data_IF_591458872026
#
_entry.id   IF_591458872026
#
_cell.length_a   1.000
_cell.length_b   1.000
_cell.length_c   1.000
_cell.angle_alpha   90.00
_cell.angle_beta   90.00
_cell.angle_gamma   90.00
#
_symmetry.space_group_name_H-M   'P 1'
#
loop_
_entity.id
_entity.type
_entity.pdbx_description
1 polymer ?
#
# COMPACT_ATOMS: atom_id res chain seq x y z
N UNK A 1 -20.82 47.40 5.06
CA UNK A 1 -20.89 48.51 4.04
C UNK A 1 -19.59 47.79 3.25
N UNK A 2 -19.99 47.18 2.06
CA UNK A 2 -19.12 46.38 0.95
C UNK A 2 -17.44 46.61 1.24
N UNK A 3 -16.80 45.75 1.21
CA UNK A 3 -15.94 44.97 -0.06
C UNK A 3 -15.38 46.08 -0.81
N UNK A 4 -13.29 45.83 -0.75
CA UNK A 4 -12.20 45.51 -1.62
C UNK A 4 -11.12 45.49 -1.47
N UNK A 5 -10.73 43.93 -1.93
CA UNK A 5 -10.16 43.70 -3.16
C UNK A 5 -8.58 44.17 -2.89
N UNK A 6 -7.77 42.82 -2.23
CA UNK A 6 -6.45 43.21 -2.60
C UNK A 6 -5.61 42.20 -3.51
N UNK A 7 -5.73 43.04 -4.72
CA UNK A 7 -4.78 42.67 -5.63
C UNK A 7 -3.25 42.86 -5.96
N UNK A 8 -2.62 42.21 -6.46
CA UNK A 8 -1.09 42.50 -6.92
C UNK A 8 -0.30 42.88 -6.13
N UNK A 9 1.14 41.73 -5.94
CA UNK A 9 2.27 41.87 -6.06
C UNK A 9 2.44 40.75 -6.55
N UNK A 10 3.02 41.06 -7.96
CA UNK A 10 4.24 40.52 -8.86
C UNK A 10 5.39 40.59 -8.67
N UNK A 11 5.98 39.78 -8.70
CA UNK A 11 7.90 39.79 -9.04
C UNK A 11 9.03 39.73 -8.19
N UNK A 12 9.68 39.07 -8.56
CA UNK A 12 11.61 38.91 -8.34
C UNK A 12 12.06 38.61 -6.92
N UNK A 13 12.18 36.96 -6.80
CA UNK A 13 13.78 36.80 -6.95
C UNK A 13 14.15 35.58 -7.84
N UNK A 14 14.89 36.03 -9.19
CA UNK A 14 15.80 34.46 -9.15
C UNK A 14 16.86 34.92 -8.25
N UNK A 15 17.35 33.31 -7.69
CA UNK A 15 18.21 32.98 -6.70
C UNK A 15 17.52 31.86 -6.35
N UNK A 16 18.85 31.12 -7.04
CA UNK A 16 19.41 29.19 -7.24
C UNK A 16 18.89 28.49 -6.20
N UNK A 17 17.80 27.50 -6.74
CA UNK A 17 17.42 26.47 -5.91
C UNK A 17 18.70 25.42 -6.37
N UNK A 18 19.79 24.65 -6.12
CA UNK A 18 19.82 23.18 -6.44
C UNK A 18 18.62 22.63 -6.03
N UNK A 19 18.26 21.45 -7.25
CA UNK A 19 17.50 20.48 -7.00
C UNK A 19 18.33 20.00 -8.04
N UNK A 20 19.21 18.98 -8.21
CA UNK A 20 19.20 17.90 -9.19
C UNK A 20 18.63 16.61 -9.11
N UNK A 21 18.05 15.93 -9.99
CA UNK A 21 17.96 14.67 -10.22
C UNK A 21 16.54 13.60 -10.34
N UNK A 22 14.98 14.64 -10.04
CA UNK A 22 14.18 13.70 -9.73
C UNK A 22 12.92 13.67 -10.97
N UNK A 23 13.68 13.83 -12.27
CA UNK A 23 12.73 13.87 -13.74
C UNK A 23 13.29 12.85 -14.56
N UNK A 24 14.03 11.19 -14.14
CA UNK A 24 14.37 10.85 -15.17
C UNK A 24 14.05 9.24 -15.21
N UNK A 25 12.87 8.81 -13.59
CA UNK A 25 12.79 7.83 -13.46
C UNK A 25 11.73 7.04 -14.35
N UNK A 26 12.24 6.19 -15.03
CA UNK A 26 11.18 5.50 -15.66
C UNK A 26 10.49 4.38 -14.50
N UNK A 27 9.03 3.98 -15.29
CA UNK A 27 7.91 3.81 -14.33
C UNK A 27 8.81 2.13 -13.65
N UNK A 28 8.57 2.19 -12.06
CA UNK A 28 8.93 0.85 -11.34
C UNK A 28 8.68 -0.37 -12.39
N UNK A 29 9.42 -1.76 -12.08
CA UNK A 29 9.02 -2.77 -12.81
C UNK A 29 8.83 -4.10 -11.35
N UNK A 30 7.75 -4.25 -11.28
CA UNK A 30 7.05 -5.63 -10.44
C UNK A 30 8.48 -6.61 -10.42
N UNK A 31 8.58 -7.35 -9.31
CA UNK A 31 9.43 -8.48 -8.89
C UNK A 31 8.81 -9.66 -9.30
N UNK A 32 9.40 -10.71 -10.27
CA UNK A 32 9.04 -11.60 -10.25
C UNK A 32 9.44 -12.76 -9.27
N UNK A 33 8.70 -13.46 -8.56
CA UNK A 33 8.50 -14.38 -7.38
C UNK A 33 8.73 -16.28 -7.73
N UNK A 34 9.92 -16.08 -7.45
CA UNK A 34 10.29 -17.58 -8.29
C UNK A 34 10.68 -18.93 -6.69
N UNK A 35 10.79 -18.23 -5.34
CA UNK A 35 11.57 -18.96 -4.38
C UNK A 35 10.47 -19.41 -3.37
N UNK A 36 8.99 -18.37 -3.15
CA UNK A 36 8.65 -18.33 -2.33
C UNK A 36 7.06 -18.98 -2.99
N UNK A 37 5.91 -19.83 -2.14
CA UNK A 37 5.44 -20.18 -2.15
C UNK A 37 4.28 -19.26 -1.31
N UNK A 38 2.98 -19.00 -2.42
CA UNK A 38 1.73 -17.95 -1.88
C UNK A 38 1.68 -18.55 -0.66
N UNK A 39 0.82 -19.61 -0.42
CA UNK A 39 0.55 -20.86 0.67
C UNK A 39 2.00 -20.11 1.91
N UNK A 40 2.41 -20.66 1.26
CA UNK A 40 3.61 -20.40 2.80
C UNK A 40 3.63 -18.86 3.50
N UNK A 41 3.58 -18.22 1.92
CA UNK A 41 3.49 -16.16 3.07
C UNK A 41 2.58 -16.02 3.37
N UNK A 42 1.22 -16.76 3.29
CA UNK A 42 -0.09 -16.47 3.73
C UNK A 42 0.20 -16.93 5.24
N UNK A 43 0.64 -18.00 5.38
CA UNK A 43 1.25 -18.49 6.73
C UNK A 43 2.45 -17.60 7.77
N UNK A 44 2.96 -17.59 6.85
CA UNK A 44 4.05 -16.02 7.27
C UNK A 44 3.62 -15.08 7.79
N UNK A 45 2.75 -14.64 6.87
CA UNK A 45 1.69 -13.27 7.50
C UNK A 45 0.98 -13.54 8.43
N UNK A 46 0.11 -14.46 8.95
CA UNK A 46 -0.42 -15.46 9.61
C UNK A 46 0.24 -15.29 11.26
N UNK A 47 1.42 -16.11 11.12
CA UNK A 47 2.52 -15.78 12.40
C UNK A 47 2.58 -14.45 12.60
N UNK A 48 3.24 -13.43 11.61
CA UNK A 48 3.70 -12.03 12.20
C UNK A 48 2.88 -11.65 12.98
N UNK A 49 1.28 -11.92 12.08
CA UNK A 49 0.13 -10.99 12.26
C UNK A 49 -0.34 -11.20 13.90
N UNK A 50 0.01 -13.06 13.87
CA UNK A 50 -0.16 -13.05 15.57
C UNK A 50 0.70 -12.37 16.72
N UNK A 51 2.06 -12.78 16.17
CA UNK A 51 3.33 -11.97 17.13
C UNK A 51 2.93 -10.39 17.79
N UNK A 52 2.44 -9.79 16.59
CA UNK A 52 2.20 -8.53 16.88
C UNK A 52 0.75 -8.23 17.89
N UNK A 53 -0.48 -8.92 17.99
CA UNK A 53 -1.50 -9.09 18.59
C UNK A 53 -2.81 -8.84 17.29
N UNK A 54 -2.10 -9.19 16.26
CA UNK A 54 -3.72 -8.70 15.17
C UNK A 54 -4.21 -9.66 14.57
N UNK A 55 -5.35 -9.66 14.72
CA UNK A 55 -5.88 -11.22 13.23
C UNK A 55 -6.17 -10.12 11.78
N UNK A 56 -5.32 -11.32 11.40
CA UNK A 56 -5.23 -11.05 10.19
C UNK A 56 -6.38 -11.41 8.98
N UNK A 57 -6.60 -11.09 8.31
CA UNK A 57 -7.70 -11.36 7.19
C UNK A 57 -7.93 -11.96 6.28
N UNK A 58 -8.40 -12.91 5.60
CA UNK A 58 -8.24 -13.76 4.29
C UNK A 58 -9.02 -13.49 3.78
N UNK A 59 -9.02 -12.41 2.31
CA UNK A 59 -10.00 -12.12 1.37
C UNK A 59 -10.07 -13.35 0.38
N UNK A 60 -11.26 -13.73 -0.38
CA UNK A 60 -11.03 -14.99 -0.81
C UNK A 60 -12.05 -15.00 -1.86
N UNK A 61 -11.94 -15.46 -3.15
CA UNK A 61 -13.31 -15.21 -4.43
C UNK A 61 -14.02 -16.35 -3.45
N UNK A 62 -15.23 -16.44 -3.94
CA UNK A 62 -16.32 -17.14 -3.45
C UNK A 62 -16.16 -18.40 -4.30
N UNK A 63 -15.57 -18.50 -5.64
CA UNK A 63 -15.36 -19.71 -6.13
C UNK A 63 -13.84 -20.41 -5.86
N UNK A 64 -12.70 -19.45 -5.42
CA UNK A 64 -11.90 -20.23 -5.03
C UNK A 64 -11.86 -21.50 -4.01
N UNK A 65 -11.58 -22.40 -4.38
CA UNK A 65 -11.26 -24.08 -2.96
C UNK A 65 -9.56 -23.64 -2.50
N UNK A 66 -9.78 -23.43 -1.27
CA UNK A 66 -9.12 -22.51 0.06
C UNK A 66 -8.45 -24.25 0.24
N UNK A 67 -7.13 -23.96 0.44
CA UNK A 67 -5.91 -25.32 0.19
C UNK A 67 -5.99 -25.68 1.84
N UNK A 68 -6.33 -26.93 2.01
CA UNK A 68 -6.08 -27.42 3.42
C UNK A 68 -5.05 -26.47 4.69
N UNK A 69 -3.83 -26.21 4.16
CA UNK A 69 -3.55 -25.18 5.11
C UNK A 69 -4.20 -24.17 5.60
N UNK A 70 -4.97 -23.15 4.65
CA UNK A 70 -5.70 -22.32 4.94
C UNK A 70 -6.54 -22.33 5.40
N UNK A 71 -7.45 -23.68 5.30
CA UNK A 71 -8.93 -24.02 6.23
C UNK A 71 -8.38 -23.98 7.67
N UNK A 72 -7.10 -24.64 8.09
CA UNK A 72 -6.81 -24.94 9.47
C UNK A 72 -6.14 -23.73 10.20
N UNK A 73 -6.34 -22.22 9.78
CA UNK A 73 -5.68 -21.20 9.63
C UNK A 73 -7.01 -20.71 10.58
N UNK A 74 -6.12 -19.33 11.41
CA UNK A 74 -6.85 -18.56 11.99
C UNK A 74 -7.35 -17.09 11.48
N UNK A 75 -6.58 -16.95 10.45
CA UNK A 75 -7.52 -16.21 9.41
C UNK A 75 -8.77 -15.69 9.54
N UNK A 76 -9.41 -14.23 9.55
CA UNK A 76 -10.67 -13.96 9.80
C UNK A 76 -10.87 -14.21 8.03
N UNK A 77 -11.45 -15.44 8.03
CA UNK A 77 -11.89 -15.43 5.95
C UNK A 77 -13.32 -14.78 5.59
N UNK A 78 -12.93 -14.14 4.62
CA UNK A 78 -14.13 -12.83 3.87
C UNK A 78 -13.96 -13.54 2.59
N UNK A 79 -15.48 -13.66 2.08
CA UNK A 79 -15.62 -14.13 0.81
C UNK A 79 -16.11 -12.78 -0.04
N UNK A 80 -15.63 -12.57 -1.09
CA UNK A 80 -16.12 -11.44 -1.93
C UNK A 80 -17.04 -12.25 -3.53
N UNK A 81 -18.01 -11.64 -3.82
CA UNK A 81 -18.47 -11.98 -4.86
C UNK A 81 -17.72 -10.77 -6.11
N UNK A 82 -17.30 -11.48 -6.97
CA UNK A 82 -16.95 -10.86 -8.65
C UNK A 82 -17.82 -10.09 -9.17
N UNK A 83 -17.60 -8.64 -9.35
CA UNK A 83 -17.44 -8.49 -10.24
C UNK A 83 -17.04 -6.60 -10.15
N UNK A 84 -15.31 -6.41 -10.01
CA UNK A 84 -14.65 -4.93 -9.72
C UNK A 84 -15.30 -4.15 -10.78
N UNK A 85 -16.13 -3.08 -10.62
CA UNK A 85 -16.30 -1.47 -11.33
C UNK A 85 -14.97 -1.77 -12.16
N UNK A 86 -15.37 -1.21 -12.97
CA UNK A 86 -13.78 -1.20 -14.20
C UNK A 86 -13.17 0.40 -13.39
N UNK A 87 -12.47 -0.15 -12.97
CA UNK A 87 -11.56 1.35 -12.81
C UNK A 87 -11.23 2.39 -13.58
N UNK A 88 -12.11 2.84 -14.24
CA UNK A 88 -12.28 4.00 -15.44
C UNK A 88 -11.87 5.18 -14.06
N UNK A 89 -10.87 6.03 -14.68
CA UNK A 89 -10.57 7.59 -13.80
C UNK A 89 -11.30 8.22 -13.96
N UNK A 90 -12.58 8.52 -14.39
CA UNK A 90 -13.52 9.07 -14.85
C UNK A 90 -14.61 9.44 -13.95
N UNK A 91 -14.57 9.28 -12.81
CA UNK A 91 -15.54 9.84 -11.64
C UNK A 91 -14.95 11.04 -10.54
N UNK A 92 -15.03 12.18 -11.07
CA UNK A 92 -15.36 13.50 -10.45
C UNK A 92 -16.97 13.46 -10.17
N UNK A 93 -16.78 13.61 -8.56
CA UNK A 93 -17.54 15.03 -7.66
C UNK A 93 -18.29 14.91 -7.07
N UNK A 94 -17.82 15.57 -5.72
CA UNK A 94 -18.69 16.05 -4.61
C UNK A 94 -17.79 17.26 -3.90
N UNK A 95 -17.41 18.01 -5.12
CA UNK A 95 -16.41 19.49 -4.36
C UNK A 95 -17.49 19.96 -3.60
N UNK A 96 -19.10 20.35 -3.94
CA UNK A 96 -19.99 21.06 -3.02
C UNK A 96 -20.02 20.45 -1.34
N UNK A 97 -20.18 19.31 -1.12
CA UNK A 97 -20.34 18.79 0.25
C UNK A 97 -19.30 18.86 1.23
N UNK A 98 -18.00 18.95 0.78
CA UNK A 98 -16.77 18.90 0.86
C UNK A 98 -16.64 20.19 1.68
N UNK A 99 -16.70 21.38 1.16
CA UNK A 99 -16.26 22.52 1.15
C UNK A 99 -16.37 23.15 2.72
N UNK A 100 -18.03 22.63 3.13
CA UNK A 100 -18.67 22.77 4.13
C UNK A 100 -18.17 22.14 5.62
N UNK A 101 -18.37 21.18 5.49
CA UNK A 101 -17.43 20.81 6.71
C UNK A 101 -16.15 20.59 6.72
N UNK A 102 -14.99 20.59 5.71
CA UNK A 102 -14.01 21.05 6.32
C UNK A 102 -12.80 21.90 6.65
N UNK A 103 -13.38 22.69 6.93
CA UNK A 103 -13.14 24.12 7.57
C UNK A 103 -13.34 24.26 9.17
N UNK A 104 -13.67 23.19 10.12
CA UNK A 104 -13.68 23.03 11.22
C UNK A 104 -13.30 21.49 11.92
N UNK A 105 -12.75 20.69 10.85
CA UNK A 105 -12.37 19.27 11.48
C UNK A 105 -10.43 19.25 10.75
N UNK A 106 -9.96 19.96 10.31
CA UNK A 106 -9.03 20.12 9.73
C UNK A 106 -7.65 19.61 10.35
N UNK A 107 -7.49 19.98 11.38
CA UNK A 107 -6.14 19.79 12.78
C UNK A 107 -6.53 18.66 13.33
N UNK A 108 -7.68 18.08 13.26
CA UNK A 108 -7.73 16.91 14.20
C UNK A 108 -7.83 16.12 12.95
N UNK A 109 -8.61 15.71 12.03
CA UNK A 109 -8.35 14.77 10.64
C UNK A 109 -7.04 14.62 10.74
N UNK A 110 -6.55 15.64 9.88
CA UNK A 110 -5.14 15.44 9.30
C UNK A 110 -4.03 14.25 10.35
N UNK A 111 -3.68 15.00 11.54
CA UNK A 111 -3.55 14.10 12.45
C UNK A 111 -3.28 13.03 12.42
N UNK A 112 -4.73 12.45 12.77
CA UNK A 112 -5.02 10.55 12.74
C UNK A 112 -4.77 10.24 11.47
N UNK A 113 -5.07 11.11 10.77
CA UNK A 113 -4.47 10.58 8.94
C UNK A 113 -3.32 9.88 8.70
N UNK A 114 -2.58 11.20 9.24
CA UNK A 114 -0.95 10.92 9.39
C UNK A 114 -0.39 9.62 10.31
N UNK A 115 -1.33 9.49 11.19
CA UNK A 115 -0.41 8.53 12.66
C UNK A 115 -0.95 6.98 11.89
N UNK A 116 -2.40 7.47 11.01
CA UNK A 116 -2.60 5.80 10.41
C UNK A 116 -1.83 5.35 9.31
N UNK A 117 -1.70 6.72 8.35
CA UNK A 117 -0.70 6.04 6.94
C UNK A 117 0.68 5.39 7.90
N UNK A 118 1.33 6.28 9.08
CA UNK A 118 2.78 5.80 9.33
C UNK A 118 2.74 4.56 10.16
N UNK A 119 1.17 4.34 10.74
CA UNK A 119 0.78 2.55 11.47
C UNK A 119 0.87 1.77 10.08
N UNK A 120 0.12 2.26 9.29
CA UNK A 120 0.21 1.01 8.31
C UNK A 120 1.32 1.05 7.53
N UNK A 121 2.62 2.30 6.98
CA UNK A 121 3.51 1.94 6.47
C UNK A 121 4.76 0.89 7.69
N UNK A 122 4.67 1.25 8.50
CA UNK A 122 5.16 0.56 9.30
C UNK A 122 4.81 -0.87 9.51
N UNK A 123 3.85 -1.54 9.27
CA UNK A 123 2.80 -2.85 9.36
C UNK A 123 3.36 -3.52 8.01
N UNK A 124 3.96 -2.81 6.68
CA UNK A 124 3.94 -3.66 5.69
C UNK A 124 5.53 -3.79 5.87
N UNK A 125 6.48 -2.33 6.53
CA UNK A 125 7.90 -2.81 6.29
C UNK A 125 8.23 -4.13 7.52
N UNK A 126 7.52 -3.72 8.69
CA UNK A 126 7.80 -5.16 9.31
C UNK A 126 7.86 -6.45 8.62
N UNK A 127 6.05 -6.50 8.08
CA UNK A 127 5.86 -7.96 7.06
C UNK A 127 6.81 -8.16 6.18
N UNK A 128 7.15 -7.38 5.33
CA UNK A 128 8.03 -7.27 4.02
C UNK A 128 9.27 -8.17 4.27
N UNK A 129 10.03 -6.98 6.01
CA UNK A 129 11.09 -7.46 6.54
C UNK A 129 10.97 -9.31 6.72
N UNK A 130 10.12 -9.68 7.42
CA UNK A 130 10.05 -10.99 7.32
C UNK A 130 10.00 -11.53 6.29
N UNK A 131 9.44 -11.51 5.49
CA UNK A 131 9.16 -12.21 4.03
C UNK A 131 10.66 -12.04 3.42
N UNK A 132 11.20 -10.93 3.62
CA UNK A 132 12.55 -11.00 2.43
C UNK A 132 13.56 -11.80 3.56
N UNK A 133 13.67 -12.17 4.95
CA UNK A 133 14.61 -12.43 6.20
C UNK A 133 14.24 -14.08 5.38
N UNK A 134 13.25 -14.55 4.67
CA UNK A 134 12.79 -15.64 5.11
C UNK A 134 12.81 -16.45 3.68
N UNK A 135 12.53 -15.21 2.51
CA UNK A 135 12.72 -15.86 1.04
C UNK A 135 13.40 -15.00 0.33
N UNK A 136 13.83 -13.72 0.37
CA UNK A 136 14.85 -12.94 -0.03
C UNK A 136 13.82 -12.04 -1.09
N UNK A 137 12.53 -12.30 -1.31
CA UNK A 137 11.68 -11.91 -2.01
C UNK A 137 10.21 -11.61 -1.20
N UNK A 138 8.68 -11.65 -1.84
CA UNK A 138 7.79 -11.53 -1.40
C UNK A 138 6.50 -11.24 -3.00
N UNK A 139 5.39 -11.68 -2.73
CA UNK A 139 4.31 -11.47 -3.33
C UNK A 139 3.61 -10.43 -2.67
N UNK A 140 2.91 -9.69 -3.66
CA UNK A 140 1.63 -8.39 -2.70
C UNK A 140 1.26 -9.10 -1.34
N UNK A 141 0.74 -8.25 -0.85
CA UNK A 141 0.75 -8.02 0.82
C UNK A 141 -0.11 -6.67 1.34
N UNK A 142 -1.15 -6.75 1.94
CA UNK A 142 -1.58 -5.57 2.51
C UNK A 142 -1.96 -5.61 3.90
N UNK A 143 -2.37 -4.21 4.53
CA UNK A 143 -2.68 -3.80 5.62
C UNK A 143 -4.03 -3.19 5.69
N UNK A 144 -5.02 -3.26 6.59
CA UNK A 144 -6.14 -2.10 6.53
C UNK A 144 -6.32 -1.77 8.07
N UNK A 145 -6.72 -0.25 8.07
CA UNK A 145 -7.29 0.21 9.28
C UNK A 145 -8.41 0.01 9.17
N UNK A 146 -9.31 -0.45 10.13
CA UNK A 146 -10.45 -0.36 10.01
C UNK A 146 -11.22 0.39 10.93
N UNK A 147 -12.76 0.59 10.98
CA UNK A 147 -13.69 1.38 11.72
C UNK A 147 -13.45 1.98 13.04
N UNK A 148 -13.14 0.70 13.68
CA UNK A 148 -12.97 0.88 15.46
C UNK A 148 -11.41 1.25 15.72
N UNK A 149 -10.23 1.94 14.66
CA UNK A 149 -9.03 2.33 14.51
C UNK A 149 -8.00 0.69 14.51
N UNK A 150 -8.69 -0.47 14.55
CA UNK A 150 -8.16 -1.72 14.60
C UNK A 150 -6.91 -2.19 13.41
N UNK A 151 -6.15 -1.99 13.63
CA UNK A 151 -5.19 -2.97 12.42
C UNK A 151 -4.97 -4.09 12.32
N UNK A 152 -4.90 -4.56 11.00
CA UNK A 152 -5.16 -5.99 10.27
C UNK A 152 -4.64 -6.10 9.26
N UNK A 153 -3.75 -7.22 9.26
CA UNK A 153 -3.08 -7.20 7.97
C UNK A 153 -4.02 -8.31 6.94
N UNK A 154 -3.87 -8.07 5.85
CA UNK A 154 -4.95 -8.49 4.47
C UNK A 154 -4.36 -9.44 3.46
N UNK A 155 -4.50 -10.55 3.11
CA UNK A 155 -4.00 -11.58 2.09
C UNK A 155 -5.05 -11.54 1.38
N UNK A 156 -4.69 -12.23 -0.28
CA UNK A 156 -5.93 -12.77 -0.90
C UNK A 156 -5.92 -14.22 -1.33
N UNK A 157 -6.65 -14.87 -1.41
CA UNK A 157 -6.38 -15.83 -1.98
C UNK A 157 -7.52 -16.68 -2.97
N UNK A 158 -6.80 -17.27 -4.56
CA UNK A 158 -7.92 -17.49 -5.47
C UNK A 158 -7.06 -18.83 -5.75
N UNK A 159 -6.88 -19.72 -5.21
CA UNK A 159 -6.75 -21.13 -5.60
C UNK A 159 -5.37 -21.38 -6.13
N UNK A 160 -4.62 -20.84 -6.38
CA UNK A 160 -3.34 -21.01 -7.02
C UNK A 160 -2.03 -20.72 -5.68
N UNK A 161 -0.66 -21.52 -5.97
CA UNK A 161 0.53 -21.36 -5.03
C UNK A 161 1.42 -20.66 -5.74
N UNK A 162 1.46 -20.22 -7.18
CA UNK A 162 2.35 -19.68 -7.85
C UNK A 162 1.64 -18.94 -8.66
N UNK A 163 1.09 -17.47 -8.27
CA UNK A 163 0.26 -16.81 -9.16
C UNK A 163 1.20 -15.40 -9.77
N UNK A 164 0.77 -14.97 -10.59
CA UNK A 164 1.63 -13.88 -10.96
C UNK A 164 1.05 -12.36 -10.23
N UNK A 165 2.23 -11.63 -10.14
CA UNK A 165 2.18 -10.82 -8.85
C UNK A 165 1.16 -9.43 -9.38
N UNK A 166 1.13 -9.68 -11.01
CA UNK A 166 -0.01 -8.67 -11.12
C UNK A 166 -1.42 -8.99 -11.11
N UNK A 167 -1.69 -10.73 -10.77
CA UNK A 167 -2.86 -11.12 -10.73
C UNK A 167 -3.31 -11.01 -8.96
N UNK A 168 -2.14 -10.93 -8.78
CA UNK A 168 -2.14 -10.73 -6.64
C UNK A 168 -2.13 -9.44 -6.68
N UNK A 169 -1.80 -8.20 -6.73
CA UNK A 169 -1.85 -7.08 -7.04
C UNK A 169 -3.30 -6.31 -7.15
N UNK A 170 -3.66 -7.14 -8.38
CA UNK A 170 -5.18 -6.89 -9.04
C UNK A 170 -6.14 -7.43 -7.71
N UNK A 171 -6.26 -8.73 -7.72
CA UNK A 171 -7.34 -9.17 -6.56
C UNK A 171 -6.81 -8.19 -4.94
N UNK A 172 -5.66 -7.82 -4.63
CA UNK A 172 -5.20 -7.65 -3.33
C UNK A 172 -6.10 -5.84 -3.36
N UNK A 173 -5.80 -5.29 -3.95
CA UNK A 173 -6.58 -3.55 -4.35
C UNK A 173 -7.64 -3.63 -4.91
N UNK A 174 -8.83 -4.67 -5.18
CA UNK A 174 -9.79 -5.09 -5.43
C UNK A 174 -10.32 -5.13 -4.03
N UNK A 175 -9.88 -6.15 -3.24
CA UNK A 175 -9.98 -6.17 -2.20
C UNK A 175 -10.33 -4.95 -0.78
N UNK A 176 -9.20 -4.91 -0.84
CA UNK A 176 -8.90 -3.08 -0.13
C UNK A 176 -9.20 -2.21 -0.49
N UNK A 177 -9.86 -2.12 -1.62
CA UNK A 177 -10.63 -1.01 -1.90
C UNK A 177 -12.26 -1.75 -1.79
N UNK A 178 -13.07 -2.37 -1.95
CA UNK A 178 -14.31 -3.03 -1.22
C UNK A 178 -14.22 -3.01 -0.02
N UNK A 179 -13.40 -2.64 0.62
CA UNK A 179 -13.57 -2.65 2.05
C UNK A 179 -13.44 -1.37 2.57
N UNK A 180 -12.82 -0.41 1.87
CA UNK A 180 -13.47 0.92 2.09
C UNK A 180 -14.16 1.37 1.94
N UNK A 181 -15.03 0.98 0.39
CA UNK A 181 -16.24 1.75 -0.10
C UNK A 181 -17.49 0.93 0.97
N UNK A 182 -17.26 0.07 1.31
CA UNK A 182 -18.21 -0.73 2.54
C UNK A 182 -17.92 0.03 3.88
N UNK A 183 -16.94 0.60 4.08
CA UNK A 183 -16.97 1.31 5.15
C UNK A 183 -16.00 0.12 6.44
N UNK A 184 -16.11 -1.18 5.90
CA UNK A 184 -15.09 -1.99 6.27
C UNK A 184 -13.05 -1.66 7.39
N UNK A 185 -13.03 -0.84 6.51
CA UNK A 185 -11.72 -0.06 6.13
C UNK A 185 -12.00 1.40 6.29
N UNK A 186 -11.21 2.38 7.31
CA UNK A 186 -11.28 3.96 7.32
C UNK A 186 -10.26 4.26 5.91
N UNK A 187 -9.12 3.49 5.68
CA UNK A 187 -7.71 3.26 5.10
C UNK A 187 -6.82 1.84 4.97
N UNK A 188 -6.32 1.71 3.93
CA UNK A 188 -5.39 0.87 3.78
C UNK A 188 -4.01 0.65 3.08
N UNK A 189 -3.30 0.09 2.98
CA UNK A 189 -2.34 -0.45 2.68
C UNK A 189 -1.55 -1.48 1.58
N UNK A 190 -0.84 -1.17 0.61
CA UNK A 190 -0.66 -2.80 0.04
C UNK A 190 1.16 -2.61 -0.09
N UNK A 191 2.16 -3.40 0.36
CA UNK A 191 3.08 -4.04 -0.17
C UNK A 191 3.60 -4.48 -1.32
N UNK A 192 3.89 -3.64 -1.80
CA UNK A 192 4.84 -4.71 -3.81
C UNK A 192 5.97 -4.78 -3.66
N UNK A 193 7.34 -5.54 -3.76
CA UNK A 193 8.45 -5.61 -4.04
C UNK A 193 8.70 -5.48 -5.46
N UNK A 194 9.33 -4.31 -5.32
CA UNK A 194 9.44 -3.59 -7.22
C UNK A 194 11.10 -3.29 -6.81
N UNK A 195 11.65 -3.25 -9.18
CA UNK A 195 12.89 -2.35 -9.29
C UNK A 195 12.43 -1.32 -9.35
N UNK A 196 13.03 -0.51 -8.57
CA UNK A 196 13.37 1.12 -8.87
C UNK A 196 15.09 1.45 -9.81
N UNK A 197 14.51 2.60 -10.76
CA UNK A 197 15.76 3.07 -11.38
C UNK A 197 16.36 4.03 -10.33
N UNK A 198 17.33 3.53 -10.21
CA UNK A 198 18.22 5.10 -9.00
C UNK A 198 19.53 5.00 -10.75
N UNK A 199 20.43 6.11 -9.48
CA UNK A 199 21.55 6.38 -10.29
C UNK A 199 22.41 5.61 -10.37
N UNK A 200 22.35 4.23 -10.04
CA UNK A 200 23.31 3.32 -9.85
C UNK A 200 24.04 3.11 -11.55
N UNK A 201 24.94 2.76 -11.45
CA UNK A 201 25.46 2.56 -12.90
C UNK A 201 24.56 0.56 -13.38
N UNK A 202 24.72 -0.10 -12.48
CA UNK A 202 24.08 -1.36 -12.90
C UNK A 202 21.85 -1.25 -13.26
N UNK A 203 21.79 0.51 -13.17
CA UNK A 203 20.17 0.79 -13.76
C UNK A 203 19.39 -0.17 -12.98
N UNK A 204 18.98 -0.71 -12.02
CA UNK A 204 18.05 -1.05 -11.32
C UNK A 204 18.37 -1.32 -9.72
N UNK A 205 17.66 -1.18 -8.66
CA UNK A 205 17.70 -1.29 -7.19
C UNK A 205 16.61 -1.80 -6.75
N UNK A 206 15.83 -2.78 -5.84
CA UNK A 206 14.93 -3.03 -5.05
C UNK A 206 14.56 -2.28 -3.84
N UNK A 207 12.96 -2.34 -3.94
CA UNK A 207 12.86 -1.54 -3.57
C UNK A 207 10.91 -1.54 -2.91
N UNK A 208 10.40 -2.21 -1.61
CA UNK A 208 9.20 -2.54 -1.20
C UNK A 208 8.63 -0.72 -1.81
N UNK A 209 7.75 -1.32 -2.51
CA UNK A 209 6.55 0.10 -2.99
C UNK A 209 5.60 -0.04 -2.11
N UNK A 210 5.01 0.93 -1.00
CA UNK A 210 3.95 1.17 -0.63
C UNK A 210 2.75 1.95 -1.04
N UNK A 211 2.10 1.50 -1.22
CA UNK A 211 0.55 2.37 -2.01
C UNK A 211 -0.29 2.27 -1.12
N UNK A 212 -1.07 3.71 -0.58
CA UNK A 212 -2.07 3.88 0.33
C UNK A 212 -3.00 4.05 -0.24
N UNK A 213 -4.12 3.40 0.44
CA UNK A 213 -5.76 3.83 -0.47
C UNK A 213 -6.77 4.73 0.60
N UNK A 214 -7.73 5.35 0.31
CA UNK A 214 -8.33 6.14 1.35
C UNK A 214 -9.64 5.91 -0.04
N UNK A 215 -11.06 6.61 0.19
CA UNK A 215 -12.06 6.79 -0.27
C UNK A 215 -11.56 7.75 -1.75
N UNK A 216 -10.70 8.01 -2.04
CA UNK A 216 -10.62 9.09 -3.17
C UNK A 216 -9.56 8.19 -4.52
N UNK A 217 -9.14 6.78 -3.84
CA UNK A 217 -8.23 5.97 -4.84
C UNK A 217 -6.71 5.66 -3.80
N UNK A 218 -5.70 5.67 -4.50
CA UNK A 218 -4.39 6.07 -3.89
C UNK A 218 -3.62 7.11 -3.89
N UNK A 219 -3.67 7.34 -2.85
CA UNK A 219 -3.05 8.74 -2.16
C UNK A 219 -1.80 9.27 -1.95
N UNK A 220 -1.47 8.00 -2.17
CA UNK A 220 0.02 8.19 -1.40
C UNK A 220 1.12 6.83 -1.98
N UNK A 221 1.93 6.91 -2.60
CA UNK A 221 3.39 5.91 -2.69
C UNK A 221 4.87 6.03 -2.18
N UNK A 222 5.28 5.32 -1.51
CA UNK A 222 6.08 5.14 -1.02
C UNK A 222 6.98 4.37 -1.23
N UNK A 223 8.50 4.68 -1.38
CA UNK A 223 9.40 3.24 -1.74
C UNK A 223 10.29 3.48 -0.72
N UNK A 224 10.60 1.98 -0.28
CA UNK A 224 11.60 2.27 0.94
C UNK A 224 12.63 1.00 0.30
N UNK A 225 13.88 1.64 -0.29
CA UNK A 225 14.59 1.18 -1.24
C UNK A 225 15.66 -0.08 -0.32
N UNK A 226 16.05 -1.26 -0.39
CA UNK A 226 16.55 -2.20 0.17
C UNK A 226 17.97 -3.02 -0.69
N UNK A 227 18.42 -3.38 0.14
CA UNK A 227 20.10 -4.50 -0.45
C UNK A 227 19.57 -5.48 0.41
N UNK A 228 19.68 -6.77 0.64
CA UNK A 228 19.59 -8.26 1.21
C UNK A 228 21.39 -8.08 1.00
N UNK A 229 21.88 -8.53 2.57
CA UNK A 229 22.98 -9.39 2.89
C UNK A 229 23.43 -10.58 2.31
N UNK A 230 23.77 -11.47 2.51
CA UNK A 230 24.32 -12.78 2.19
C UNK A 230 23.47 -13.69 3.17
N UNK A 231 22.76 -13.34 4.24
CA UNK A 231 21.89 -13.96 5.33
C UNK A 231 20.80 -13.62 4.93
N UNK A 232 20.31 -12.57 3.98
CA UNK A 232 18.80 -12.01 3.48
C UNK A 232 18.42 -11.16 4.62
N UNK A 233 19.37 -10.26 5.45
CA UNK A 233 19.19 -9.20 6.30
C UNK A 233 19.08 -8.19 5.31
N UNK A 234 17.90 -7.16 5.36
CA UNK A 234 17.53 -6.16 4.65
C UNK A 234 18.24 -4.51 5.08
N UNK A 235 19.16 -4.09 4.02
CA UNK A 235 19.65 -2.57 4.89
C UNK A 235 18.68 -2.21 4.11
N UNK A 236 18.00 -1.31 4.37
CA UNK A 236 17.09 -0.26 4.14
C UNK A 236 17.84 0.64 3.82
N UNK A 237 17.52 1.43 2.50
CA UNK A 237 18.13 3.32 2.54
C UNK A 237 17.27 4.17 2.76
N UNK A 238 17.16 5.34 2.36
CA UNK A 238 16.54 6.29 2.73
C UNK A 238 15.25 6.28 1.95
N UNK A 239 13.88 6.51 2.58
CA UNK A 239 12.29 5.99 2.02
C UNK A 239 12.35 7.54 1.09
N UNK A 240 11.46 6.99 0.58
CA UNK A 240 10.98 8.58 -0.54
C UNK A 240 9.87 8.28 -0.63
N UNK A 241 8.85 9.42 -1.18
CA UNK A 241 7.51 9.61 -1.82
C UNK A 241 7.61 9.74 -3.27
N UNK A 242 6.49 9.18 -4.26
CA UNK A 242 6.46 9.52 -4.92
C UNK A 242 5.53 11.03 -5.19
N UNK A 243 6.70 11.99 -5.69
CA UNK A 243 6.37 13.31 -6.05
C UNK A 243 5.27 13.59 -7.24
N UNK A 244 3.82 14.25 -7.17
CA UNK A 244 2.84 14.26 -7.89
C UNK A 244 3.39 15.24 -8.80
#
# INVERSE_FOLDING_TARGET
MQITLISSLCYLLRGKRPWPHILRLGWPSITVIDNQGFTKQLRGQETISKGNGFRPELRINKDAKISKPLQNSSFDIITYGVAPPVIDNTIIRSEIFIKKYLKISKDMTTNTIQENIDRLRTSIIDQATAFLKDAGEFYPFGSAIKKNSELSPVGVYFGKEYPDSNEVIRHLAEALWTGIVDGSYQIAAMGVDVYIRDDNPEGKSSAIEIRIFNEEGIVVRYYQPYKLTSSNDPIYGQMFAESE
#
